data_IF_246983290091
#
_entry.id   IF_246983290091
#
_cell.length_a   1.000
_cell.length_b   1.000
_cell.length_c   1.000
_cell.angle_alpha   90.00
_cell.angle_beta   90.00
_cell.angle_gamma   90.00
#
_symmetry.space_group_name_H-M   'P 1'
#
loop_
_entity.id
_entity.type
_entity.pdbx_description
1 polymer ?
#
# COMPACT_ATOMS: atom_id res chain seq x y z
N UNK A 1 29.06 -3.10 -10.70
CA UNK A 1 27.92 -3.61 -10.19
C UNK A 1 26.47 -3.92 -10.76
N UNK A 2 26.07 -5.27 -9.66
CA UNK A 2 24.95 -5.84 -10.24
C UNK A 2 23.45 -4.57 -10.24
N UNK A 3 22.98 -4.00 -11.13
CA UNK A 3 21.68 -3.33 -11.02
C UNK A 3 20.47 -4.72 -11.31
N UNK A 4 20.11 -4.98 -9.71
CA UNK A 4 18.44 -5.35 -9.61
C UNK A 4 17.60 -4.68 -9.58
N UNK A 5 17.12 -4.74 -11.08
CA UNK A 5 16.03 -4.04 -11.20
C UNK A 5 14.55 -4.62 -10.32
N UNK A 6 13.91 -3.52 -9.48
CA UNK A 6 13.41 -4.11 -8.73
C UNK A 6 12.01 -4.47 -9.84
N UNK A 7 10.91 -5.68 -9.34
CA UNK A 7 9.78 -5.91 -10.19
C UNK A 7 8.80 -5.00 -10.87
N UNK A 8 8.45 -3.81 -9.73
CA UNK A 8 7.94 -2.66 -10.00
C UNK A 8 8.09 -2.16 -11.65
N UNK A 9 9.76 -1.61 -11.97
CA UNK A 9 10.61 -1.31 -12.73
C UNK A 9 10.35 -1.88 -14.04
N UNK A 10 10.58 -2.87 -13.82
CA UNK A 10 10.23 -4.38 -15.03
C UNK A 10 8.60 -4.58 -15.67
N UNK A 11 7.65 -4.43 -14.56
CA UNK A 11 6.71 -4.09 -15.14
C UNK A 11 6.18 -2.89 -15.86
N UNK A 12 6.58 -1.68 -15.64
CA UNK A 12 6.91 -0.58 -15.84
C UNK A 12 7.19 -0.04 -17.64
N UNK A 13 8.31 -1.07 -17.78
CA UNK A 13 9.34 -1.62 -18.75
C UNK A 13 8.72 -1.95 -19.79
N UNK A 14 7.64 -2.56 -19.58
CA UNK A 14 7.33 -3.80 -20.62
C UNK A 14 5.85 -2.46 -20.91
N UNK A 15 5.27 -1.74 -20.14
CA UNK A 15 4.25 -1.04 -20.60
C UNK A 15 4.66 -0.37 -21.72
N UNK A 16 5.04 -0.15 -22.60
CA UNK A 16 5.31 0.35 -23.91
C UNK A 16 4.66 1.95 -23.79
N UNK A 17 5.00 2.96 -23.05
CA UNK A 17 4.91 4.09 -23.28
C UNK A 17 6.15 4.89 -23.28
N UNK A 18 6.73 5.01 -24.50
CA UNK A 18 8.02 5.92 -24.51
C UNK A 18 7.92 7.00 -23.41
N UNK A 19 8.92 6.67 -22.51
CA UNK A 19 9.42 7.94 -21.60
C UNK A 19 10.62 8.63 -21.95
N UNK A 20 10.56 9.82 -22.05
CA UNK A 20 11.86 10.77 -22.64
C UNK A 20 12.74 11.20 -21.66
N UNK A 21 14.32 10.75 -21.61
CA UNK A 21 15.41 11.02 -20.16
C UNK A 21 14.90 12.44 -19.77
N UNK A 22 13.78 12.48 -19.00
CA UNK A 22 13.51 13.65 -18.22
C UNK A 22 13.53 12.73 -16.76
N UNK A 23 13.87 13.45 -16.07
CA UNK A 23 13.80 12.99 -14.46
C UNK A 23 12.25 12.17 -13.84
N UNK A 24 12.24 10.83 -13.07
CA UNK A 24 10.68 10.52 -13.07
C UNK A 24 9.97 11.65 -12.21
N UNK A 25 9.33 12.18 -13.42
CA UNK A 25 8.23 13.42 -13.32
C UNK A 25 7.19 12.19 -12.23
N UNK A 26 7.17 13.33 -11.30
CA UNK A 26 5.43 11.93 -10.36
C UNK A 26 4.81 12.13 -11.72
N UNK A 27 3.69 11.41 -12.26
CA UNK A 27 2.74 12.00 -12.89
C UNK A 27 1.45 12.94 -12.50
N UNK A 28 1.18 14.05 -13.38
CA UNK A 28 0.76 15.25 -12.85
C UNK A 28 -0.59 14.79 -12.43
N UNK A 29 -1.17 13.68 -13.10
CA UNK A 29 -2.29 13.23 -12.59
C UNK A 29 -2.11 12.40 -11.69
N UNK A 30 -2.65 12.51 -10.52
CA UNK A 30 -2.81 11.65 -9.20
C UNK A 30 -3.72 9.74 -10.24
N UNK A 31 -2.92 8.81 -9.87
CA UNK A 31 -3.39 7.33 -10.44
C UNK A 31 -4.14 7.23 -9.99
N UNK A 32 -5.86 7.01 -10.00
CA UNK A 32 -6.48 6.89 -8.69
C UNK A 32 -6.52 5.41 -8.29
N UNK A 33 -6.32 5.64 -6.92
CA UNK A 33 -5.75 4.65 -6.40
C UNK A 33 -6.13 3.47 -6.73
N UNK A 34 -7.90 3.01 -6.95
CA UNK A 34 -8.27 2.16 -7.55
C UNK A 34 -7.13 1.14 -8.55
N UNK A 35 -6.31 1.55 -9.32
CA UNK A 35 -5.83 1.76 -10.75
C UNK A 35 -4.09 1.16 -9.97
N UNK A 36 -4.01 1.34 -8.93
CA UNK A 36 -2.88 1.54 -8.38
C UNK A 36 -2.07 -0.23 -8.49
N UNK A 37 -0.77 -0.24 -8.90
CA UNK A 37 -0.21 -1.76 -9.17
C UNK A 37 -0.45 -2.32 -7.92
N UNK A 38 -0.77 -3.62 -7.41
CA UNK A 38 -0.87 -4.37 -6.58
C UNK A 38 -1.43 -6.34 -7.12
N UNK A 39 -0.88 -6.85 -5.83
CA UNK A 39 -1.22 -8.33 -6.15
C UNK A 39 -0.78 -8.76 -4.69
N UNK A 40 -0.62 -10.04 -5.30
CA UNK A 40 0.21 -11.21 -4.03
C UNK A 40 1.12 -12.11 -3.94
N UNK A 41 2.38 -11.69 -3.62
CA UNK A 41 3.22 -12.79 -3.44
C UNK A 41 3.30 -12.92 -2.04
N UNK A 42 3.89 -14.59 -1.98
CA UNK A 42 4.36 -15.62 -0.94
C UNK A 42 5.63 -15.44 -0.50
N UNK A 43 5.98 -15.22 1.38
CA UNK A 43 7.25 -15.21 2.13
C UNK A 43 7.24 -16.73 2.14
N UNK A 44 8.67 -17.45 1.70
CA UNK A 44 9.03 -18.29 2.84
C UNK A 44 8.93 -18.47 4.22
N UNK A 45 9.03 -19.38 5.27
CA UNK A 45 9.46 -18.85 6.92
C UNK A 45 10.80 -19.17 6.50
N UNK A 46 10.82 -17.82 7.83
CA UNK A 46 11.96 -17.41 8.38
C UNK A 46 11.78 -16.30 9.71
N UNK A 47 12.74 -15.43 9.62
CA UNK A 47 13.05 -14.27 10.48
C UNK A 47 11.87 -13.39 10.01
N UNK A 48 11.01 -12.68 10.30
CA UNK A 48 10.28 -12.90 11.35
C UNK A 48 9.10 -13.61 11.11
N UNK A 49 8.69 -14.27 9.84
CA UNK A 49 7.71 -14.93 9.98
C UNK A 49 7.61 -16.45 9.74
N UNK A 50 7.72 -17.31 11.29
CA UNK A 50 7.61 -18.57 11.21
C UNK A 50 6.86 -19.63 10.63
N UNK A 51 6.12 -19.54 9.97
CA UNK A 51 5.28 -19.67 9.00
C UNK A 51 5.54 -19.46 7.79
N UNK A 52 5.10 -20.01 6.01
CA UNK A 52 4.88 -19.40 4.76
C UNK A 52 3.70 -18.49 5.29
N UNK A 53 3.91 -16.90 4.64
CA UNK A 53 2.70 -16.36 4.78
C UNK A 53 2.56 -15.60 3.50
N UNK A 54 1.46 -15.20 3.58
CA UNK A 54 0.69 -14.48 1.89
C UNK A 54 0.52 -13.01 1.90
N UNK A 55 1.41 -12.15 0.94
CA UNK A 55 1.51 -10.76 1.23
C UNK A 55 0.81 -10.16 0.18
N UNK A 56 -0.34 -9.09 0.54
CA UNK A 56 -0.98 -8.29 -0.10
C UNK A 56 -0.37 -7.00 -0.36
N UNK A 57 -0.03 -6.54 -1.52
CA UNK A 57 0.85 -5.44 -1.68
C UNK A 57 0.27 -4.16 -2.66
N UNK A 58 0.54 -3.17 -2.49
CA UNK A 58 -0.07 -1.99 -3.37
C UNK A 58 1.13 -1.29 -3.34
N UNK A 59 1.48 -0.01 -5.00
CA UNK A 59 2.37 0.42 -4.95
C UNK A 59 1.57 1.80 -5.61
N UNK A 60 1.95 3.38 -4.91
CA UNK A 60 1.46 4.27 -4.96
C UNK A 60 2.76 5.54 -5.55
N UNK A 61 2.70 5.61 -6.41
CA UNK A 61 4.27 6.26 -6.71
C UNK A 61 5.57 5.57 -5.97
N UNK A 62 6.13 6.33 -5.22
CA UNK A 62 7.69 5.50 -4.92
C UNK A 62 7.25 4.74 -3.41
N UNK A 63 6.25 4.37 -3.18
CA UNK A 63 5.46 3.96 -1.48
C UNK A 63 4.86 2.71 -1.92
N UNK A 64 5.25 1.83 -1.29
CA UNK A 64 4.31 0.09 -1.14
C UNK A 64 3.66 -0.18 -0.04
N UNK A 65 2.19 -0.16 0.50
CA UNK A 65 1.83 -0.56 1.53
C UNK A 65 1.79 -2.38 1.26
N UNK A 66 2.12 -2.97 2.32
CA UNK A 66 1.93 -4.35 2.30
C UNK A 66 1.13 -4.71 3.73
N UNK A 67 0.10 -5.77 3.41
CA UNK A 67 -0.34 -6.66 4.91
C UNK A 67 -0.12 -8.13 4.55
N UNK A 68 0.90 -8.10 5.23
CA UNK A 68 0.98 -9.77 5.88
C UNK A 68 0.30 -10.76 6.40
N UNK A 69 -0.38 -11.51 5.61
CA UNK A 69 -1.35 -12.38 5.98
C UNK A 69 -0.90 -13.72 6.47
N UNK A 70 -1.63 -14.08 7.23
CA UNK A 70 -1.54 -15.69 8.02
C UNK A 70 -2.02 -16.93 6.69
N UNK A 71 -2.13 -17.72 6.88
CA UNK A 71 -2.39 -18.97 6.20
C UNK A 71 -4.14 -18.93 6.05
N UNK A 72 -4.83 -18.90 7.08
CA UNK A 72 -5.83 -19.01 6.85
C UNK A 72 -6.94 -17.73 6.60
N UNK A 73 -5.85 -16.67 6.58
CA UNK A 73 -6.67 -15.70 6.38
C UNK A 73 -7.87 -15.11 4.71
N UNK A 74 -8.67 -14.42 4.67
CA UNK A 74 -9.00 -14.35 3.45
C UNK A 74 -8.04 -13.24 2.72
N UNK A 75 -8.00 -14.11 1.99
CA UNK A 75 -6.88 -13.00 0.78
C UNK A 75 -7.45 -11.87 -0.16
N UNK A 76 -9.01 -12.14 -0.41
CA UNK A 76 -9.52 -11.25 -1.18
C UNK A 76 -9.74 -9.90 -0.27
N UNK A 77 -10.22 -10.37 0.85
CA UNK A 77 -10.24 -9.67 1.75
C UNK A 77 -9.79 -8.45 1.68
N UNK A 78 -8.04 -9.12 2.41
CA UNK A 78 -6.64 -8.46 2.61
C UNK A 78 -6.50 -7.56 1.56
N UNK A 79 -6.49 -7.88 -0.09
CA UNK A 79 -6.16 -6.99 -1.24
C UNK A 79 -7.59 -5.83 -1.05
N UNK A 80 -8.66 -6.14 -1.09
CA UNK A 80 -10.15 -5.04 -0.72
C UNK A 80 -9.47 -4.29 0.11
N UNK A 81 -9.34 -5.01 1.34
CA UNK A 81 -9.04 -3.82 2.56
C UNK A 81 -7.71 -2.99 2.15
N UNK A 82 -6.60 -3.45 2.07
CA UNK A 82 -5.43 -2.93 1.87
C UNK A 82 -5.84 -1.34 0.41
N UNK A 83 -6.83 -1.89 -0.46
CA UNK A 83 -7.16 -0.81 -1.73
C UNK A 83 -7.98 0.27 -0.70
N UNK A 84 -8.83 -0.03 0.14
CA UNK A 84 -9.33 1.08 1.24
C UNK A 84 -8.73 1.77 1.87
N UNK A 85 -7.50 1.00 2.73
CA UNK A 85 -6.62 1.56 3.52
C UNK A 85 -5.71 2.59 3.54
N UNK A 86 -5.05 2.48 2.08
CA UNK A 86 -4.18 3.41 0.93
C UNK A 86 -4.66 4.80 1.02
N UNK A 87 -6.26 5.11 0.49
CA UNK A 87 -5.87 6.73 0.51
C UNK A 87 -5.91 7.27 1.36
N UNK A 88 -6.35 6.62 2.54
CA UNK A 88 -6.60 7.02 3.73
C UNK A 88 -4.89 7.41 4.74
N UNK A 89 -4.26 6.69 4.49
CA UNK A 89 -2.88 6.28 5.07
C UNK A 89 -1.80 7.16 4.16
N UNK A 90 -1.75 7.35 2.86
CA UNK A 90 -1.61 8.25 2.20
C UNK A 90 -1.42 9.46 2.43
N UNK A 91 -2.65 9.94 2.86
CA UNK A 91 -3.34 11.30 3.09
C UNK A 91 -3.27 11.69 4.26
N UNK A 92 -3.62 10.72 5.69
CA UNK A 92 -3.35 11.15 6.87
C UNK A 92 -1.79 11.38 7.28
N UNK A 93 -1.06 10.56 6.82
CA UNK A 93 0.59 10.27 7.17
C UNK A 93 1.22 11.38 6.19
N UNK A 94 0.69 12.23 5.26
CA UNK A 94 1.22 13.17 4.16
C UNK A 94 2.06 12.87 3.45
N UNK A 95 1.90 11.31 3.18
CA UNK A 95 3.20 10.41 2.13
C UNK A 95 3.77 10.76 0.94
N UNK A 96 2.48 11.47 0.06
CA UNK A 96 2.64 12.04 -1.42
C UNK A 96 2.88 14.02 -1.53
N UNK A 97 3.12 14.41 -0.45
CA UNK A 97 2.95 16.32 -0.25
C UNK A 97 4.78 16.29 -0.16
N UNK A 98 4.67 17.66 -0.25
CA UNK A 98 5.86 18.81 -0.05
C UNK A 98 6.62 18.71 1.58
N UNK A 99 7.23 17.88 1.88
CA UNK A 99 7.69 17.48 3.52
C UNK A 99 7.40 16.00 3.89
N UNK A 100 7.02 15.13 2.64
CA UNK A 100 7.12 13.84 3.22
C UNK A 100 8.16 12.78 3.61
N UNK A 101 9.26 13.76 3.92
CA UNK A 101 10.68 13.11 4.05
C UNK A 101 10.89 13.50 5.77
N UNK A 102 9.74 14.18 6.05
CA UNK A 102 10.23 14.82 7.33
C UNK A 102 10.35 13.55 9.41
N UNK A 103 8.76 13.11 9.01
CA UNK A 103 8.65 12.15 10.13
C UNK A 103 7.50 11.22 9.75
N UNK A 104 7.99 10.17 9.77
CA UNK A 104 6.72 8.51 9.92
C UNK A 104 6.05 9.67 11.29
N UNK A 105 4.38 9.49 11.22
CA UNK A 105 3.77 9.78 12.52
C UNK A 105 2.85 8.48 12.99
N UNK A 106 3.60 7.93 13.36
CA UNK A 106 3.37 6.46 14.26
C UNK A 106 2.35 6.15 15.19
N UNK A 107 2.33 7.19 15.91
CA UNK A 107 0.65 7.91 16.77
C UNK A 107 -0.61 7.81 15.79
N UNK A 108 -0.47 8.94 14.42
CA UNK A 108 -1.74 8.73 13.50
C UNK A 108 -1.52 7.60 12.33
N UNK A 109 -0.56 7.02 12.42
CA UNK A 109 -0.73 5.21 11.52
C UNK A 109 -1.23 4.61 12.52
N UNK A 110 -1.05 4.39 13.82
CA UNK A 110 -1.80 3.36 15.06
C UNK A 110 -3.30 3.62 15.15
N UNK A 111 -3.22 4.97 15.68
CA UNK A 111 -5.02 5.42 15.76
C UNK A 111 -5.75 5.13 14.26
N UNK A 112 -4.83 5.04 12.90
CA UNK A 112 -5.81 4.96 12.05
C UNK A 112 -6.01 3.49 11.92
N UNK A 113 -4.58 2.54 12.25
CA UNK A 113 -4.89 0.87 12.27
C UNK A 113 -5.77 0.65 13.38
N UNK A 114 -6.11 0.94 14.86
CA UNK A 114 -6.94 0.61 15.66
C UNK A 114 -8.18 0.87 15.00
N UNK A 115 -8.64 1.63 14.09
CA UNK A 115 -10.19 1.77 13.85
C UNK A 115 -10.36 0.97 12.51
N UNK A 116 -9.43 1.09 11.74
CA UNK A 116 -9.50 0.27 10.84
C UNK A 116 -9.44 -1.17 10.42
N UNK A 117 -8.15 -1.55 11.05
CA UNK A 117 -7.44 -2.97 11.37
C UNK A 117 -7.23 -3.27 12.76
N UNK A 118 -8.24 -3.31 13.58
CA UNK A 118 -8.27 -3.18 15.13
C UNK A 118 -7.61 -4.78 15.30
N UNK A 119 -6.57 -4.70 16.64
CA UNK A 119 -5.46 -5.88 16.90
C UNK A 119 -5.27 -6.49 15.61
N UNK A 120 -4.92 -5.66 14.00
CA UNK A 120 -4.66 -6.21 12.67
C UNK A 120 -6.03 -6.90 12.22
N UNK A 121 -7.32 -7.40 12.21
CA UNK A 121 -8.37 -8.27 12.20
C UNK A 121 -8.85 -7.59 10.72
N UNK A 122 -8.97 -8.31 9.71
CA UNK A 122 -9.57 -7.37 8.73
C UNK A 122 -11.33 -7.15 9.32
N UNK A 123 -11.49 -6.25 8.94
CA UNK A 123 -12.93 -5.31 8.76
C UNK A 123 -13.65 -5.61 7.67
N UNK A 124 -15.15 -5.90 7.28
CA UNK A 124 -15.95 -5.63 5.94
C UNK A 124 -15.96 -3.76 6.42
N UNK A 125 -15.23 -3.28 5.60
CA UNK A 125 -14.78 -1.59 5.26
C UNK A 125 -16.29 -0.66 4.60
N UNK A 126 -17.38 -1.34 4.72
CA UNK A 126 -18.34 -0.61 4.30
C UNK A 126 -18.41 1.23 3.28
N UNK A 127 -19.20 1.56 2.52
CA UNK A 127 -18.60 2.75 2.36
C UNK A 127 -19.23 3.71 3.13
N UNK A 128 -20.18 3.24 3.97
CA UNK A 128 -20.82 4.35 4.93
C UNK A 128 -19.62 4.44 6.06
N UNK A 129 -19.13 3.13 6.67
CA UNK A 129 -18.26 3.11 7.89
C UNK A 129 -16.65 3.97 7.45
N UNK A 130 -16.71 3.51 5.78
CA UNK A 130 -15.48 4.26 6.13
C UNK A 130 -15.48 6.02 5.96
N UNK A 131 -16.86 6.25 5.49
CA UNK A 131 -17.31 8.09 5.51
C UNK A 131 -17.39 8.12 6.94
N UNK A 132 -17.53 7.24 7.50
CA UNK A 132 -17.56 7.67 9.04
C UNK A 132 -16.46 7.83 9.71
N UNK A 133 -15.69 7.41 9.70
CA UNK A 133 -14.08 7.47 10.01
C UNK A 133 -13.64 8.45 9.32
N UNK A 134 -13.71 8.99 7.53
CA UNK A 134 -12.93 9.80 7.41
C UNK A 134 -13.28 11.43 7.87
N UNK A 135 -14.67 11.78 8.66
CA UNK A 135 -15.52 12.84 9.04
C UNK A 135 -14.78 12.85 10.56
N UNK A 136 -14.18 11.98 11.11
CA UNK A 136 -13.14 11.62 12.52
C UNK A 136 -11.66 12.16 12.12
N UNK A 137 -11.33 12.20 10.91
CA UNK A 137 -9.81 12.39 10.83
C UNK A 137 -10.04 13.95 10.32
#
# INVERSE_FOLDING_TARGET
>A
SRQVASQCRLLQSSSARPLSPQLPQLPDDPIPLQDAPGGLFQLPPGDPFPERVTVAWLSVVAIALALVCDPQENLSLAEITLRRLAPRLLHSLHLLGPGADVLLRPEVADGLLDRLLPHGEMLFLNQHFLQAVDREL
#
